data_IF_658017417973
#
_entry.id   IF_658017417973
#
_cell.length_a   1.000
_cell.length_b   1.000
_cell.length_c   1.000
_cell.angle_alpha   90.00
_cell.angle_beta   90.00
_cell.angle_gamma   90.00
#
_symmetry.space_group_name_H-M   'P 1'
#
loop_
_entity.id
_entity.type
_entity.pdbx_description
1 polymer ?
#
# COMPACT_ATOMS: atom_id res chain seq x y z
N UNK A 1 -12.12 1.31 -18.79
CA UNK A 1 -10.94 1.81 -17.64
C UNK A 1 -10.25 0.57 -17.19
N UNK A 2 -8.97 1.33 -16.75
CA UNK A 2 -7.98 0.35 -16.38
C UNK A 2 -8.50 -0.23 -15.15
N UNK A 3 -8.33 -1.43 -15.03
CA UNK A 3 -8.70 -2.41 -13.56
C UNK A 3 -7.43 -1.84 -12.51
N UNK A 4 -7.86 -1.50 -11.71
CA UNK A 4 -6.91 -0.97 -10.52
C UNK A 4 -7.30 -2.10 -9.61
N UNK A 5 -6.40 -2.86 -8.50
CA UNK A 5 -6.65 -3.92 -7.77
C UNK A 5 -5.99 -3.22 -6.26
N UNK A 6 -6.73 -2.94 -5.44
CA UNK A 6 -5.84 -3.09 -3.82
C UNK A 6 -5.45 -3.96 -2.86
N UNK A 7 -4.35 -4.47 -2.81
CA UNK A 7 -3.97 -5.01 -1.60
C UNK A 7 -3.38 -5.12 -0.49
N UNK A 8 -4.04 -5.56 0.59
CA UNK A 8 -4.16 -4.95 1.75
C UNK A 8 -3.96 -5.64 2.92
N UNK A 9 -3.34 -4.89 3.96
CA UNK A 9 -3.36 -5.91 5.70
C UNK A 9 -3.94 -5.02 6.40
N UNK A 10 -4.62 -5.58 7.39
CA UNK A 10 -5.21 -4.42 8.33
C UNK A 10 -5.01 -5.24 9.59
N UNK A 11 -4.39 -5.09 10.31
CA UNK A 11 -3.70 -5.67 11.82
C UNK A 11 -5.39 -5.12 12.85
N UNK A 12 -5.15 -3.52 12.93
CA UNK A 12 -6.26 -2.76 13.75
C UNK A 12 -7.29 -2.13 13.46
N UNK A 13 -7.96 -2.39 11.57
CA UNK A 13 -8.89 -1.87 11.03
C UNK A 13 -8.57 -0.46 10.85
N UNK A 14 -7.76 0.22 10.91
CA UNK A 14 -7.46 1.66 10.19
C UNK A 14 -6.68 1.37 9.01
N UNK A 15 -5.56 0.29 8.57
CA UNK A 15 -5.61 0.49 6.81
C UNK A 15 -7.31 -0.05 6.56
N UNK A 16 -8.14 -0.87 7.06
CA UNK A 16 -8.93 -1.10 6.00
C UNK A 16 -9.82 -0.08 6.19
N UNK A 17 -9.85 0.96 6.57
CA UNK A 17 -11.13 2.14 6.06
C UNK A 17 -9.92 2.82 5.36
N UNK A 18 -8.77 3.21 5.35
CA UNK A 18 -8.14 3.63 4.26
C UNK A 18 -8.69 3.33 2.81
N UNK A 19 -8.01 1.85 2.80
CA UNK A 19 -8.40 0.58 1.93
C UNK A 19 -9.84 0.77 1.02
N UNK A 20 -10.78 0.52 2.20
CA UNK A 20 -12.18 0.67 1.23
C UNK A 20 -12.64 2.03 1.06
N UNK A 21 -12.03 3.29 1.68
CA UNK A 21 -12.05 4.70 1.59
C UNK A 21 -11.21 4.81 -0.22
N UNK A 22 -10.28 4.40 -0.73
CA UNK A 22 -9.50 4.73 -1.60
C UNK A 22 -10.52 3.93 -2.66
N UNK A 23 -10.51 2.20 -2.55
CA UNK A 23 -11.28 1.68 -3.30
C UNK A 23 -12.55 2.34 -3.86
N UNK A 24 -13.19 2.76 -2.99
CA UNK A 24 -14.73 3.68 -3.34
C UNK A 24 -14.67 4.80 -4.21
N UNK A 25 -12.97 5.51 -3.71
CA UNK A 25 -13.43 6.24 -4.96
C UNK A 25 -12.75 6.38 -6.55
N UNK A 26 -12.45 5.02 -6.83
CA UNK A 26 -11.93 4.70 -7.94
C UNK A 26 -12.61 3.15 -8.67
N UNK A 27 -13.69 2.81 -7.84
CA UNK A 27 -13.88 1.44 -8.15
C UNK A 27 -13.20 0.45 -8.07
N UNK A 28 -11.94 0.74 -7.58
CA UNK A 28 -10.98 -0.64 -7.02
C UNK A 28 -11.73 -1.60 -6.70
N UNK A 29 -10.42 -3.08 -7.09
CA UNK A 29 -10.85 -4.02 -6.97
C UNK A 29 -10.41 -4.37 -5.17
N UNK A 30 -10.70 -4.90 -4.11
CA UNK A 30 -10.23 -4.60 -2.82
C UNK A 30 -9.96 -6.04 -2.20
N UNK A 31 -8.91 -6.53 -2.22
CA UNK A 31 -8.16 -7.70 -2.04
C UNK A 31 -7.51 -7.69 -0.41
N UNK A 32 -8.32 -7.78 0.62
CA UNK A 32 -7.74 -7.92 1.99
C UNK A 32 -6.53 -9.47 2.49
N UNK A 33 -5.37 -9.27 2.64
CA UNK A 33 -4.97 -10.09 3.05
C UNK A 33 -5.14 -10.65 4.38
N UNK A 34 -5.62 -11.75 5.12
CA UNK A 34 -6.30 -12.11 6.44
C UNK A 34 -4.71 -12.42 7.85
N UNK A 35 -5.80 -12.45 8.44
CA UNK A 35 -4.73 -12.58 9.92
C UNK A 35 -3.26 -13.74 9.58
N UNK A 36 -3.54 -14.82 8.55
CA UNK A 36 -2.76 -15.66 8.40
C UNK A 36 -1.58 -15.32 7.67
N UNK A 37 -1.71 -14.33 6.81
CA UNK A 37 -0.83 -13.45 5.88
C UNK A 37 -1.43 -13.91 4.21
N UNK A 38 -2.71 -14.79 4.07
CA UNK A 38 -2.93 -15.49 3.07
C UNK A 38 -4.25 -14.52 2.20
N UNK A 39 -4.04 -14.73 0.70
CA UNK A 39 -5.78 -14.29 -0.20
C UNK A 39 -5.98 -15.49 -0.83
N UNK A 40 -7.65 -15.15 -1.39
CA UNK A 40 -7.87 -15.90 -1.76
C UNK A 40 -7.37 -16.18 -3.09
N UNK A 41 -7.77 -18.01 -3.90
CA UNK A 41 -7.00 -18.30 -5.00
C UNK A 41 -7.48 -17.25 -6.00
N UNK A 42 -8.82 -17.17 -6.01
CA UNK A 42 -9.17 -16.05 -6.83
C UNK A 42 -8.96 -14.51 -7.05
N UNK A 43 -8.18 -14.32 -5.97
CA UNK A 43 -7.09 -12.61 -5.69
C UNK A 43 -6.14 -12.52 -6.26
N UNK A 44 -5.71 -13.87 -6.21
CA UNK A 44 -4.66 -13.81 -7.18
C UNK A 44 -4.60 -13.51 -9.05
N UNK A 45 -6.03 -14.15 -9.04
CA UNK A 45 -6.07 -13.91 -10.81
C UNK A 45 -6.65 -12.37 -10.80
N UNK A 46 -7.57 -11.63 -9.98
CA UNK A 46 -7.78 -10.68 -9.98
C UNK A 46 -6.58 -9.59 -10.13
N UNK A 47 -5.50 -9.74 -9.65
CA UNK A 47 -4.08 -9.28 -9.40
C UNK A 47 -3.79 -9.29 -10.60
N UNK A 48 -3.43 -10.55 -11.27
CA UNK A 48 -3.28 -10.84 -12.74
C UNK A 48 -3.91 -10.42 -13.52
N UNK A 49 -5.23 -9.28 -13.97
CA UNK A 49 -5.55 -8.91 -14.92
C UNK A 49 -5.92 -8.02 -14.67
N UNK A 50 -4.95 -7.19 -13.15
CA UNK A 50 -5.84 -5.59 -13.16
C UNK A 50 -3.81 -5.00 -13.81
N UNK A 51 -4.31 -3.87 -14.36
CA UNK A 51 -3.24 -2.74 -14.82
C UNK A 51 -2.72 -2.13 -13.72
N UNK A 52 -2.82 -1.85 -12.39
CA UNK A 52 -2.45 -1.20 -11.93
C UNK A 52 -2.78 -2.13 -9.79
N UNK A 53 -1.97 -2.56 -9.48
CA UNK A 53 -1.64 -2.76 -8.10
C UNK A 53 -1.07 -1.82 -7.17
N UNK A 54 -2.17 -1.49 -6.48
CA UNK A 54 -1.63 -0.63 -5.16
C UNK A 54 -1.84 -1.71 -3.58
N UNK A 55 -0.42 -1.43 -3.11
CA UNK A 55 0.04 -1.98 -2.07
C UNK A 55 -0.33 -1.19 -0.57
N UNK A 56 -0.96 -1.54 0.45
CA UNK A 56 -1.25 -1.32 1.76
C UNK A 56 -1.05 -2.16 3.05
N UNK A 57 -0.14 -1.61 3.38
CA UNK A 57 0.14 -2.24 4.95
C UNK A 57 -0.13 -1.17 6.11
N UNK A 58 -0.38 -1.44 7.52
CA UNK A 58 0.65 -0.53 8.68
C UNK A 58 1.76 -0.54 8.72
N UNK A 59 2.76 0.19 9.73
CA UNK A 59 4.34 0.25 9.67
C UNK A 59 4.08 -0.17 11.23
N UNK A 60 4.40 -1.78 10.84
CA UNK A 60 4.48 -2.21 12.36
C UNK A 60 6.46 -2.59 12.49
N UNK A 61 6.78 -2.39 13.70
CA UNK A 61 8.12 -2.55 14.13
C UNK A 61 9.12 -2.62 13.20
N UNK A 62 9.02 -1.29 12.53
CA UNK A 62 10.10 -1.10 11.47
C UNK A 62 9.97 -1.44 10.24
N UNK A 63 8.74 -1.80 9.63
CA UNK A 63 8.48 -2.46 8.32
C UNK A 63 7.13 -2.48 7.75
N UNK A 64 6.53 -3.15 7.00
CA UNK A 64 5.12 -3.28 6.62
C UNK A 64 5.46 -4.79 7.38
N UNK A 65 3.95 -5.35 8.21
CA UNK A 65 3.63 -6.48 9.18
C UNK A 65 4.02 -8.02 8.25
N UNK A 66 4.48 -9.16 9.25
CA UNK A 66 4.49 -10.14 8.55
C UNK A 66 3.68 -11.18 7.69
N UNK A 67 2.48 -10.40 7.78
CA UNK A 67 0.96 -10.93 6.70
C UNK A 67 1.57 -10.40 5.43
N UNK A 68 1.88 -9.40 5.61
CA UNK A 68 2.03 -8.50 4.40
C UNK A 68 3.39 -9.39 3.79
N UNK A 69 4.25 -9.10 4.40
CA UNK A 69 5.33 -10.12 3.94
C UNK A 69 5.75 -11.63 3.35
N UNK A 70 4.52 -12.42 4.43
CA UNK A 70 3.82 -13.57 3.52
C UNK A 70 3.38 -13.79 2.40
N UNK A 71 2.14 -12.81 2.31
CA UNK A 71 1.66 -12.50 0.39
C UNK A 71 3.07 -11.88 0.16
N UNK A 72 3.52 -11.24 -0.03
CA UNK A 72 4.95 -10.60 -0.85
C UNK A 72 6.15 -12.13 -1.27
N UNK A 73 6.16 -12.68 -0.25
CA UNK A 73 7.29 -14.05 -0.64
C UNK A 73 6.24 -14.65 -1.36
N UNK A 74 5.06 -15.42 -1.46
CA UNK A 74 3.73 -15.60 -2.34
C UNK A 74 3.81 -15.08 -3.56
N UNK A 75 4.09 -14.34 -3.74
CA UNK A 75 3.88 -13.65 -5.11
C UNK A 75 5.44 -13.95 -5.93
N UNK A 76 6.47 -14.71 -5.41
CA UNK A 76 7.75 -15.21 -6.28
C UNK A 76 7.05 -16.15 -7.32
N UNK A 77 5.80 -16.62 -7.25
CA UNK A 77 5.16 -17.51 -8.24
C UNK A 77 5.02 -16.36 -9.13
N UNK A 78 4.31 -15.71 -9.34
CA UNK A 78 3.93 -14.11 -10.12
C UNK A 78 5.50 -13.32 -10.96
N UNK A 79 6.10 -13.71 -9.77
CA UNK A 79 7.98 -12.92 -10.37
C UNK A 79 7.99 -13.70 -11.54
N UNK A 80 8.16 -15.49 -10.89
CA UNK A 80 9.12 -16.16 -11.99
C UNK A 80 8.45 -16.30 -13.18
N UNK A 81 6.88 -16.01 -13.59
CA UNK A 81 6.62 -16.23 -14.77
C UNK A 81 6.32 -14.80 -15.58
N UNK A 82 6.90 -13.94 -14.42
CA UNK A 82 6.36 -12.75 -15.26
C UNK A 82 5.42 -11.74 -14.93
N UNK A 83 4.40 -12.53 -14.81
CA UNK A 83 3.18 -11.94 -14.53
C UNK A 83 2.79 -10.21 -14.17
N UNK A 84 3.52 -9.79 -13.77
CA UNK A 84 3.43 -8.66 -13.18
C UNK A 84 4.39 -7.69 -13.90
N UNK A 85 5.28 -7.86 -15.03
CA UNK A 85 6.22 -7.38 -15.25
C UNK A 85 4.81 -5.87 -16.18
N UNK A 86 5.59 -4.57 -15.69
CA UNK A 86 5.23 -3.60 -16.64
C UNK A 86 3.96 -2.79 -16.06
N UNK A 87 3.42 -3.64 -14.88
CA UNK A 87 2.02 -3.03 -14.14
C UNK A 87 2.59 -2.30 -13.37
N UNK A 88 1.40 -1.19 -13.36
CA UNK A 88 1.31 0.02 -12.39
C UNK A 88 1.38 -0.42 -10.79
N UNK A 89 2.31 0.21 -10.27
CA UNK A 89 2.68 0.05 -8.86
C UNK A 89 2.44 1.41 -8.14
N UNK A 90 1.69 0.93 -6.50
CA UNK A 90 1.94 2.47 -6.24
C UNK A 90 1.90 2.13 -4.42
N UNK A 91 1.60 2.55 -3.55
CA UNK A 91 1.25 2.28 -2.27
C UNK A 91 1.22 3.20 -1.32
N UNK A 92 0.32 2.74 0.17
CA UNK A 92 0.52 4.22 1.46
C UNK A 92 0.35 2.89 2.48
N UNK A 93 0.78 3.85 3.26
CA UNK A 93 0.77 3.02 4.92
C UNK A 93 0.45 4.08 5.71
N UNK A 94 0.03 3.63 7.25
CA UNK A 94 -0.39 4.10 8.33
C UNK A 94 0.02 3.52 9.95
N UNK A 95 0.47 4.59 10.56
CA UNK A 95 0.66 4.28 12.12
C UNK A 95 0.72 5.39 12.82
N UNK A 96 0.66 4.98 14.29
CA UNK A 96 0.17 5.54 15.29
C UNK A 96 0.62 6.99 15.30
N UNK A 97 2.13 7.40 15.16
CA UNK A 97 3.19 8.27 15.13
C UNK A 97 3.36 9.33 13.85
N UNK A 98 3.65 10.84 14.25
CA UNK A 98 3.82 11.38 12.83
C UNK A 98 5.12 10.36 11.75
N UNK A 99 5.95 10.71 12.21
CA UNK A 99 7.11 9.54 11.52
C UNK A 99 6.62 8.05 11.42
N UNK A 100 6.48 7.35 12.81
CA UNK A 100 6.33 6.09 12.72
C UNK A 100 7.11 4.93 12.05
N UNK A 101 8.49 5.58 11.02
CA UNK A 101 9.14 4.62 10.13
C UNK A 101 8.73 4.39 8.94
N UNK A 102 7.21 4.94 8.55
CA UNK A 102 6.04 4.79 7.39
C UNK A 102 7.17 4.81 6.06
N UNK A 103 8.35 5.64 6.05
CA UNK A 103 9.20 5.50 4.58
C UNK A 103 9.60 4.26 4.52
N UNK A 104 9.97 3.57 5.58
CA UNK A 104 10.59 2.36 5.57
C UNK A 104 9.66 1.13 4.57
N UNK A 105 8.13 0.94 5.18
CA UNK A 105 6.77 0.51 4.68
C UNK A 105 7.10 0.59 2.97
N UNK A 106 6.79 1.99 2.60
CA UNK A 106 6.54 2.27 1.49
C UNK A 106 8.11 1.91 0.77
N UNK A 107 9.45 2.05 1.19
CA UNK A 107 10.65 1.38 0.34
C UNK A 107 10.97 -0.47 0.10
N UNK A 108 9.88 -0.59 1.37
CA UNK A 108 9.94 -2.23 1.46
C UNK A 108 8.46 -2.19 -0.02
N UNK A 109 7.44 -1.70 -0.22
CA UNK A 109 6.91 -1.33 -1.54
C UNK A 109 7.11 -1.25 -2.55
N UNK A 110 8.23 -0.14 -2.91
CA UNK A 110 8.33 0.84 -3.86
C UNK A 110 9.79 -0.63 -4.51
N UNK A 111 10.83 -1.44 -3.60
CA UNK A 111 11.57 -2.62 -3.87
C UNK A 111 10.90 -3.94 -4.45
N UNK A 112 9.62 -4.04 -3.71
CA UNK A 112 8.86 -5.33 -4.60
C UNK A 112 8.39 -5.06 -5.92
N UNK A 113 7.51 -3.83 -5.76
CA UNK A 113 7.54 -3.39 -7.08
C UNK A 113 8.29 -3.59 -8.47
N UNK A 114 9.78 -3.27 -7.87
CA UNK A 114 10.88 -2.92 -8.73
C UNK A 114 11.27 -4.72 -8.85
N UNK A 115 10.89 -5.60 -8.12
CA UNK A 115 11.84 -6.76 -8.47
C UNK A 115 10.25 -7.83 -9.22
N UNK A 116 9.31 -6.98 -9.17
CA UNK A 116 8.40 -7.67 -10.42
C UNK A 116 7.70 -6.76 -12.05
N UNK A 117 10.11 -6.13 -11.96
CA UNK A 117 9.59 -5.30 -13.02
C UNK A 117 8.86 -4.16 -13.04
N UNK A 118 7.67 -3.82 -12.35
CA UNK A 118 6.50 -2.90 -12.43
C UNK A 118 7.11 -1.06 -12.55
N UNK A 119 5.87 -0.39 -12.53
CA UNK A 119 6.37 1.11 -12.64
C UNK A 119 5.88 1.54 -11.40
N UNK A 120 6.63 2.20 -10.80
CA UNK A 120 6.33 2.96 -9.57
C UNK A 120 5.62 4.42 -9.39
N UNK A 121 4.61 4.64 -8.97
CA UNK A 121 4.05 6.01 -9.39
C UNK A 121 3.83 6.61 -7.97
N UNK A 122 4.73 7.98 -8.11
CA UNK A 122 5.04 8.31 -6.52
C UNK A 122 3.52 9.16 -6.20
N UNK A 123 3.63 9.80 -5.23
CA UNK A 123 2.79 10.74 -4.24
C UNK A 123 1.97 11.75 -5.64
N UNK A 124 3.02 12.35 -6.13
CA UNK A 124 2.96 14.03 -6.94
C UNK A 124 1.86 14.70 -6.01
N UNK A 125 2.19 14.80 -5.04
CA UNK A 125 1.52 16.34 -3.87
C UNK A 125 2.91 17.12 -2.86
N UNK A 126 3.09 18.09 -3.05
CA UNK A 126 4.09 18.94 -2.11
C UNK A 126 3.44 19.12 -1.16
N UNK A 127 4.80 18.85 0.08
CA UNK A 127 4.71 18.88 1.05
C UNK A 127 3.70 19.94 1.26
N UNK A 128 3.15 19.86 2.86
CA UNK A 128 2.65 20.75 3.48
C UNK A 128 3.62 20.99 4.98
N UNK A 129 4.64 22.29 4.55
CA UNK A 129 5.72 22.37 5.44
C UNK A 129 5.78 23.92 5.62
N UNK A 130 4.73 24.86 5.04
CA UNK A 130 4.94 26.26 5.56
C UNK A 130 4.95 26.48 6.90
N UNK A 131 4.87 27.52 7.51
CA UNK A 131 4.48 28.17 8.96
C UNK A 131 2.90 27.87 9.53
N UNK A 132 2.09 28.05 8.73
CA UNK A 132 0.55 28.16 8.80
C UNK A 132 0.25 26.52 8.45
N UNK A 133 1.00 25.59 8.18
CA UNK A 133 0.49 24.09 7.40
C UNK A 133 -0.03 23.49 8.86
N UNK A 134 -0.97 22.87 8.36
CA UNK A 134 -1.76 22.21 9.74
C UNK A 134 -1.59 20.50 9.91
N UNK A 135 -2.47 19.79 10.97
CA UNK A 135 -2.28 18.61 10.55
C UNK A 135 -3.74 18.29 9.82
N UNK A 136 -4.34 19.20 9.60
CA UNK A 136 -5.37 18.49 8.34
C UNK A 136 -5.25 18.91 6.93
N UNK A 137 -3.78 19.66 6.56
CA UNK A 137 -3.43 19.78 5.31
C UNK A 137 -3.02 18.44 4.79
N UNK A 138 -3.18 18.23 3.30
CA UNK A 138 -3.24 16.70 2.94
C UNK A 138 -2.17 16.16 3.00
N UNK A 139 -0.94 16.62 2.73
CA UNK A 139 0.47 16.13 3.04
C UNK A 139 1.32 16.93 3.83
N UNK A 140 0.53 16.43 5.15
CA UNK A 140 1.44 16.86 6.38
C UNK A 140 2.51 16.56 6.88
N UNK A 141 2.87 15.14 6.41
CA UNK A 141 3.92 13.87 6.82
C UNK A 141 4.64 14.20 5.40
N UNK A 142 4.82 14.97 4.08
CA UNK A 142 5.99 15.39 3.25
C UNK A 142 6.03 13.69 2.71
N UNK A 143 5.20 12.75 2.88
CA UNK A 143 5.52 11.45 1.74
C UNK A 143 5.58 12.02 -0.02
N UNK A 144 6.57 11.81 -0.05
CA UNK A 144 6.44 11.80 -1.38
C UNK A 144 6.54 10.41 -2.58
N UNK A 145 7.08 9.74 -2.19
CA UNK A 145 7.06 7.53 -2.68
C UNK A 145 5.75 7.38 -2.82
N UNK A 146 4.87 7.88 -1.91
CA UNK A 146 3.34 7.19 -1.36
C UNK A 146 2.92 7.85 -0.52
N UNK A 147 1.74 7.65 -0.38
CA UNK A 147 0.84 8.54 0.62
C UNK A 147 1.41 7.89 2.58
N UNK A 148 1.68 8.72 3.31
CA UNK A 148 1.87 8.40 4.97
C UNK A 148 0.51 9.15 5.43
N UNK A 149 0.36 8.18 6.27
CA UNK A 149 -0.71 8.72 6.94
C UNK A 149 -0.59 8.39 8.65
N UNK A 150 -1.15 9.26 9.39
CA UNK A 150 -1.57 9.15 10.39
C UNK A 150 -2.46 8.02 11.54
N UNK A 151 -2.55 7.54 12.11
CA UNK A 151 -4.07 7.12 12.55
C UNK A 151 -3.85 6.59 13.74
N UNK A 152 -4.59 7.38 14.56
CA UNK A 152 -4.66 7.59 16.28
C UNK A 152 -4.90 5.97 16.82
N UNK A 153 -3.62 6.10 17.92
CA UNK A 153 -3.77 4.16 18.21
C UNK A 153 -4.90 3.79 19.18
N UNK A 154 -6.39 5.18 19.67
CA UNK A 154 -7.31 4.81 20.44
C UNK A 154 -8.53 5.20 19.74
N UNK A 155 -8.29 5.59 18.10
CA UNK A 155 -9.64 5.57 17.44
C UNK A 155 -10.05 4.47 16.73
#
# INVERSE_FOLDING_TARGET
MAKVSLVYFSGYGHTKVLAETFAAQIEANLIEINQDGDIQDQDWQTLDDSAAIVFAAPTYMAAAPWQFKKFADASSKKWFTRAWQDKIFGGFTNSASLNGDKQVTLIQFQTLASQHGGIWVSLGLLPANTKTATRQDINNLGGSVGALIQTPADA
#
